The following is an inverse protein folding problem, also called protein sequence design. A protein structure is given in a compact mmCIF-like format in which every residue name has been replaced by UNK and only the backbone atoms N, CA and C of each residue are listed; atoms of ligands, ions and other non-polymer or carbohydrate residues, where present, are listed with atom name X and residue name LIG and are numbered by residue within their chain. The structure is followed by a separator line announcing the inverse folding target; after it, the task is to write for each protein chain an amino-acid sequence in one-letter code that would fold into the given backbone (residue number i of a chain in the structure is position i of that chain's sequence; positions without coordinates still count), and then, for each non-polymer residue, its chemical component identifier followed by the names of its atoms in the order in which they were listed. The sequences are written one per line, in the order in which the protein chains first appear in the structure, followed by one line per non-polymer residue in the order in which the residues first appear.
data_IF_185949797238
#
_entry.id   IF_185949797238
#
_cell.length_a   1.000
_cell.length_b   1.000
_cell.length_c   1.000
_cell.angle_alpha   90.00
_cell.angle_beta   90.00
_cell.angle_gamma   90.00
#
_symmetry.space_group_name_H-M   'P 1'
#
loop_
_entity.id
_entity.type
_entity.pdbx_description
1 polymer ?
#
# COMPACT_ATOMS: atom_id res chain seq x y z
N UNK A 1 -22.70 20.03 14.10
CA UNK A 1 -22.04 19.04 15.17
C UNK A 1 -20.56 19.40 15.44
N UNK A 2 -20.19 20.16 17.06
CA UNK A 2 -19.24 20.68 17.34
C UNK A 2 -18.11 19.23 17.28
N UNK A 3 -16.98 19.33 17.06
CA UNK A 3 -16.12 18.48 16.63
C UNK A 3 -15.69 16.90 17.97
N UNK A 4 -15.90 17.18 19.30
CA UNK A 4 -16.09 16.70 20.17
C UNK A 4 -17.39 15.46 19.49
N UNK A 5 -18.93 16.18 19.39
CA UNK A 5 -19.79 14.92 18.74
C UNK A 5 -19.38 14.13 17.30
N UNK A 6 -18.82 14.95 16.91
CA UNK A 6 -18.06 14.06 15.62
C UNK A 6 -17.29 12.64 16.22
N UNK A 7 -16.34 12.83 16.59
CA UNK A 7 -15.57 12.33 17.53
C UNK A 7 -16.22 11.14 18.17
N UNK A 8 -17.03 11.68 19.33
CA UNK A 8 -18.01 10.33 19.31
C UNK A 8 -18.77 9.58 18.80
N UNK A 9 -19.59 10.10 17.76
CA UNK A 9 -19.94 9.78 16.46
C UNK A 9 -19.30 8.66 15.52
N UNK A 10 -18.59 8.91 15.50
CA UNK A 10 -17.18 8.09 14.62
C UNK A 10 -16.88 7.19 15.61
N UNK A 11 -16.40 6.95 16.71
CA UNK A 11 -16.66 5.91 17.96
C UNK A 11 -17.54 4.65 17.88
N UNK A 12 -18.76 5.65 17.85
CA UNK A 12 -20.17 4.65 17.91
C UNK A 12 -19.82 3.57 16.76
N UNK A 13 -20.06 4.54 15.62
CA UNK A 13 -20.16 3.78 13.90
C UNK A 13 -19.12 2.83 13.99
N UNK A 14 -17.79 2.82 14.47
CA UNK A 14 -16.87 1.88 14.85
C UNK A 14 -17.25 0.48 15.19
N UNK A 15 -17.97 1.08 16.46
CA UNK A 15 -18.57 -0.18 17.34
C UNK A 15 -19.84 -1.01 16.76
N UNK A 16 -20.81 0.01 15.68
CA UNK A 16 -21.77 -0.75 15.21
C UNK A 16 -21.19 -1.63 14.66
N UNK A 17 -20.32 -1.30 13.41
CA UNK A 17 -20.11 -1.72 12.29
C UNK A 17 -19.07 -3.45 12.83
N UNK A 18 -18.01 -2.98 13.87
CA UNK A 18 -17.60 -4.13 14.34
C UNK A 18 -18.84 -5.34 14.30
N UNK A 19 -17.81 -6.63 13.19
CA UNK A 19 -18.80 -7.88 13.48
C UNK A 19 -19.71 -7.90 12.90
N UNK A 20 -20.46 -6.76 12.34
CA UNK A 20 -22.06 -6.92 11.61
C UNK A 20 -22.06 -7.33 10.41
N UNK A 21 -22.89 -7.99 9.91
CA UNK A 21 -23.27 -8.01 8.42
C UNK A 21 -23.41 -7.16 7.57
N UNK A 22 -23.12 -6.46 6.72
CA UNK A 22 -22.82 -4.93 6.00
C UNK A 22 -23.95 -5.31 5.16
N UNK A 23 -24.62 -4.18 5.06
CA UNK A 23 -24.92 -3.92 3.36
C UNK A 23 -24.50 -2.24 2.74
N UNK A 24 -24.74 -2.86 1.68
CA UNK A 24 -24.30 -1.21 0.79
C UNK A 24 -25.31 -0.23 1.13
N UNK A 25 -26.64 0.04 1.52
CA UNK A 25 -27.88 0.71 2.15
C UNK A 25 -27.23 1.72 3.34
N UNK A 26 -26.27 0.15 3.92
CA UNK A 26 -25.92 0.98 5.74
C UNK A 26 -24.81 1.93 5.35
N UNK A 27 -23.81 1.33 4.62
CA UNK A 27 -22.75 2.05 4.09
C UNK A 27 -23.09 3.88 3.56
N UNK A 28 -24.28 3.66 2.64
CA UNK A 28 -24.36 4.74 1.73
C UNK A 28 -25.32 5.86 2.78
N UNK A 29 -25.91 5.65 4.16
CA UNK A 29 -26.27 6.43 4.88
C UNK A 29 -25.38 6.81 5.96
N UNK A 30 -24.29 6.19 5.95
CA UNK A 30 -23.20 6.90 7.04
C UNK A 30 -22.28 7.55 6.12
N UNK A 31 -21.87 7.29 4.94
CA UNK A 31 -21.07 8.09 3.79
C UNK A 31 -21.64 9.66 3.69
N UNK A 32 -23.29 9.36 3.54
CA UNK A 32 -24.24 10.84 3.63
C UNK A 32 -24.35 11.77 4.92
N UNK A 33 -23.84 10.60 5.75
CA UNK A 33 -23.81 11.41 7.60
C UNK A 33 -22.84 12.40 7.69
N UNK A 34 -21.69 11.38 7.09
CA UNK A 34 -20.08 11.59 7.81
C UNK A 34 -19.42 12.55 6.79
N UNK A 35 -19.85 12.47 5.39
CA UNK A 35 -19.20 13.22 4.07
C UNK A 35 -18.82 14.85 4.26
N UNK A 36 -19.91 15.50 4.93
CA UNK A 36 -19.79 17.17 5.15
C UNK A 36 -18.54 17.20 5.93
N UNK A 37 -18.29 16.28 6.66
CA UNK A 37 -17.28 16.73 7.62
C UNK A 37 -15.60 15.77 7.93
N UNK A 38 -16.02 15.24 6.53
CA UNK A 38 -14.64 14.70 6.13
C UNK A 38 -13.20 15.39 6.02
N UNK A 39 -13.48 16.46 5.67
CA UNK A 39 -12.01 17.80 5.70
C UNK A 39 -11.58 17.68 7.09
N UNK A 40 -12.53 17.57 8.07
CA UNK A 40 -12.29 17.85 9.53
C UNK A 40 -11.48 16.61 10.21
N UNK A 41 -12.64 15.36 9.96
CA UNK A 41 -12.33 14.18 10.09
C UNK A 41 -10.48 13.49 9.51
N UNK A 42 -10.71 13.26 8.25
CA UNK A 42 -8.95 13.00 7.59
C UNK A 42 -9.21 13.67 6.55
N UNK A 43 -8.28 14.80 6.89
CA UNK A 43 -7.71 15.94 5.80
C UNK A 43 -6.70 15.43 4.66
N UNK A 44 -7.39 15.72 3.67
CA UNK A 44 -6.37 14.82 2.45
C UNK A 44 -6.49 13.30 1.70
N UNK A 45 -6.96 12.37 2.77
CA UNK A 45 -7.24 11.57 2.11
C UNK A 45 -8.52 10.91 1.16
N UNK A 46 -8.00 10.41 -0.05
CA UNK A 46 -8.76 9.98 -0.94
C UNK A 46 -10.00 9.71 -0.76
N UNK A 47 -11.02 10.16 -1.95
CA UNK A 47 -12.39 9.05 -2.20
C UNK A 47 -12.39 8.30 -3.15
N UNK A 48 -11.21 7.81 -3.72
CA UNK A 48 -11.51 6.54 -4.07
C UNK A 48 -12.71 5.56 -4.15
N UNK A 49 -13.38 4.88 -4.59
CA UNK A 49 -14.28 3.66 -4.28
C UNK A 49 -13.06 2.34 -4.04
N UNK A 50 -13.33 2.02 -3.10
CA UNK A 50 -12.60 0.69 -2.35
C UNK A 50 -13.78 -0.09 -1.77
N UNK A 51 -13.51 -1.72 -2.66
CA UNK A 51 -14.47 -2.81 -1.76
C UNK A 51 -13.97 -3.17 -0.41
N UNK A 52 -14.61 -3.53 0.19
CA UNK A 52 -15.24 -3.95 1.71
C UNK A 52 -14.71 -5.11 1.90
N UNK A 53 -13.60 -5.96 2.04
CA UNK A 53 -13.39 -7.28 2.28
C UNK A 53 -13.32 -7.55 3.68
N UNK A 54 -13.78 -8.81 3.88
CA UNK A 54 -13.70 -9.97 5.40
C UNK A 54 -12.48 -10.16 5.89
N UNK A 55 -12.62 -10.69 6.66
CA UNK A 55 -11.09 -11.34 7.66
C UNK A 55 -10.34 -12.20 6.90
N UNK A 56 -10.84 -12.86 5.70
CA UNK A 56 -10.46 -13.36 4.87
C UNK A 56 -9.34 -12.73 3.62
N UNK A 57 -9.73 -11.35 3.21
CA UNK A 57 -9.59 -10.85 1.96
C UNK A 57 -10.33 -11.66 1.42
N UNK A 58 -12.01 -12.08 1.29
CA UNK A 58 -12.83 -11.73 0.39
C UNK A 58 -13.83 -11.07 0.19
N UNK A 59 -14.03 -10.69 -0.99
CA UNK A 59 -14.82 -9.36 -1.22
C UNK A 59 -16.19 -9.30 -0.81
N UNK A 60 -16.91 -8.97 0.35
CA UNK A 60 -18.36 -8.73 0.99
C UNK A 60 -19.51 -8.07 0.11
N UNK A 61 -18.29 -7.60 -1.33
CA UNK A 61 -19.38 -6.71 -2.65
C UNK A 61 -19.97 -5.80 -1.93
N UNK A 62 -19.63 -5.04 -1.21
CA UNK A 62 -20.06 -3.65 -1.10
C UNK A 62 -18.87 -2.36 -1.19
N UNK A 63 -19.11 -1.17 -1.51
CA UNK A 63 -18.35 -0.50 -1.71
C UNK A 63 -18.33 1.19 -0.91
N UNK A 64 -17.19 1.49 -0.72
CA UNK A 64 -17.00 2.54 0.70
C UNK A 64 -15.64 3.87 0.10
N UNK A 65 -15.99 4.95 -0.32
CA UNK A 65 -14.89 5.72 -0.36
C UNK A 65 -13.72 5.35 0.88
N UNK A 66 -12.85 5.16 0.35
CA UNK A 66 -11.32 5.26 0.88
C UNK A 66 -11.12 5.89 2.20
N UNK A 67 -11.57 7.19 2.17
CA UNK A 67 -11.47 7.65 3.59
C UNK A 67 -12.35 7.28 4.65
N UNK A 68 -13.50 7.02 4.28
CA UNK A 68 -14.28 6.37 4.87
C UNK A 68 -13.53 4.56 5.54
N UNK A 69 -13.05 3.95 4.69
CA UNK A 69 -12.50 2.77 5.09
C UNK A 69 -11.38 3.13 6.26
N UNK A 70 -10.25 3.96 5.46
CA UNK A 70 -9.87 4.22 6.69
C UNK A 70 -10.22 4.93 8.21
N UNK A 71 -11.53 5.75 8.29
CA UNK A 71 -11.83 6.57 8.93
C UNK A 71 -12.54 5.51 10.19
N UNK A 72 -13.23 4.12 9.07
CA UNK A 72 -13.97 3.92 10.22
C UNK A 72 -12.95 1.89 10.31
N UNK A 73 -12.02 1.72 9.67
CA UNK A 73 -11.51 0.51 9.89
C UNK A 73 -12.30 -0.25 8.74
N UNK A 74 -12.60 0.10 8.29
CA UNK A 74 -13.24 -0.45 7.16
C UNK A 74 -12.02 -1.80 6.29
N UNK A 75 -12.07 -3.51 6.32
CA UNK A 75 -10.94 -4.09 5.58
C UNK A 75 -10.76 -3.87 4.08
N UNK A 76 -9.68 -3.41 3.29
CA UNK A 76 -10.02 -3.11 1.78
C UNK A 76 -8.81 -3.76 1.37
N UNK A 77 -8.56 -3.95 0.11
CA UNK A 77 -7.58 -4.72 -1.02
C UNK A 77 -6.56 -3.47 -1.21
N UNK A 78 -5.16 -3.25 -0.48
CA UNK A 78 -4.34 -2.90 -1.54
C UNK A 78 -3.46 -4.08 -2.06
N UNK A 79 -2.22 -3.49 -2.98
CA UNK A 79 -1.28 -4.18 -3.88
C UNK A 79 0.35 -3.59 -3.76
N UNK A 80 0.90 -4.02 -3.42
CA UNK A 80 2.36 -4.04 -3.37
C UNK A 80 3.26 -4.53 -4.22
N UNK A 81 3.96 -3.81 -4.67
CA UNK A 81 5.20 -4.74 -5.70
C UNK A 81 6.26 -4.46 -5.49
N UNK A 82 7.23 -5.31 -5.27
CA UNK A 82 8.64 -4.97 -5.65
C UNK A 82 9.57 -5.16 -6.33
N UNK A 83 10.25 -4.36 -6.73
CA UNK A 83 11.26 -4.51 -7.77
C UNK A 83 12.70 -4.55 -7.35
N UNK A 84 13.13 -5.53 -8.20
CA UNK A 84 14.84 -5.82 -7.76
C UNK A 84 15.00 -5.57 -9.59
N UNK A 85 16.64 -5.52 -9.54
CA UNK A 85 17.40 -5.78 -10.79
C UNK A 85 18.76 -6.76 -10.57
N UNK A 86 19.35 -7.09 -11.60
CA UNK A 86 20.53 -8.18 -11.27
C UNK A 86 21.72 -6.76 -11.99
N UNK A 87 22.82 -6.88 -12.00
CA UNK A 87 23.77 -6.63 -12.10
C UNK A 87 25.27 -7.20 -11.96
N UNK A 88 26.15 -7.45 -12.33
CA UNK A 88 27.36 -8.10 -12.25
C UNK A 88 28.22 -7.17 -11.44
N UNK A 89 27.83 -6.36 -10.42
CA UNK A 89 28.80 -5.95 -9.16
C UNK A 89 28.43 -6.04 -8.05
N UNK A 90 26.78 -5.65 -8.03
CA UNK A 90 25.84 -5.81 -6.71
C UNK A 90 24.83 -6.69 -6.61
N UNK A 91 24.72 -7.92 -7.38
CA UNK A 91 23.99 -9.22 -6.63
C UNK A 91 22.81 -9.09 -7.62
N UNK A 92 22.15 -8.60 -6.05
CA UNK A 92 20.36 -7.80 -6.59
C UNK A 92 20.53 -6.14 -5.67
N UNK A 93 19.71 -5.42 -6.52
CA UNK A 93 19.71 -3.89 -6.27
C UNK A 93 18.64 -3.90 -6.21
N UNK A 94 18.02 -3.48 -4.60
CA UNK A 94 16.26 -3.15 -4.65
C UNK A 94 15.86 -2.08 -4.89
N UNK A 95 14.56 -1.63 -5.78
CA UNK A 95 14.30 -0.01 -6.01
C UNK A 95 13.00 -0.01 -4.70
N UNK A 96 13.22 1.09 -3.97
CA UNK A 96 12.46 1.21 -3.37
C UNK A 96 12.42 3.10 -3.44
N UNK A 97 10.83 3.30 -3.02
CA UNK A 97 10.21 4.60 -3.35
C UNK A 97 11.00 5.43 -2.52
N UNK A 98 10.97 6.71 -2.66
CA UNK A 98 10.66 7.97 -1.59
C UNK A 98 9.60 8.59 -2.15
N UNK A 99 8.28 8.60 -0.81
CA UNK A 99 7.22 9.24 -1.15
C UNK A 99 7.62 10.55 -1.02
N UNK A 100 6.33 11.44 -1.98
CA UNK A 100 6.21 12.21 -1.81
C UNK A 100 6.21 13.26 -0.53
N UNK A 101 6.54 14.64 -0.36
CA UNK A 101 6.65 15.49 0.75
C UNK A 101 4.75 16.07 0.93
N UNK A 102 4.28 15.55 -0.22
CA UNK A 102 2.64 16.49 -0.17
C UNK A 102 1.59 14.98 -0.05
N UNK A 103 2.29 13.69 0.75
CA UNK A 103 1.53 12.53 0.56
C UNK A 103 0.60 12.79 1.96
N UNK A 104 -0.45 12.76 2.62
CA UNK A 104 -1.35 12.70 3.47
C UNK A 104 -0.07 11.45 4.88
N UNK A 105 -0.16 10.04 4.35
CA UNK A 105 0.82 9.66 5.19
C UNK A 105 2.37 9.14 4.97
N UNK A 106 2.95 9.66 6.02
CA UNK A 106 4.18 9.52 5.34
C UNK A 106 5.37 9.64 4.61
N UNK A 107 4.89 10.94 4.75
CA UNK A 107 5.31 12.28 3.40
C UNK A 107 7.18 11.86 3.76
N UNK A 108 7.70 12.05 2.39
CA UNK A 108 9.68 11.73 2.82
C UNK A 108 10.18 10.79 2.93
N UNK A 109 8.97 9.80 3.62
CA UNK A 109 9.59 7.96 4.14
C UNK A 109 10.11 7.31 2.71
N UNK A 110 10.37 6.21 3.08
CA UNK A 110 10.79 4.69 2.28
C UNK A 110 9.80 4.20 2.11
N UNK A 111 9.35 3.44 0.64
CA UNK A 111 8.73 2.89 0.29
C UNK A 111 8.71 1.55 -0.44
N UNK A 112 7.97 0.94 -0.35
CA UNK A 112 8.05 -0.35 -1.28
C UNK A 112 7.76 0.06 -2.29
N UNK A 113 8.22 -0.56 -3.68
CA UNK A 113 8.80 -0.10 -5.15
C UNK A 113 7.37 0.29 -5.77
N UNK A 114 5.86 0.02 -5.27
CA UNK A 114 4.79 0.77 -5.94
C UNK A 114 4.16 -0.22 -4.84
N UNK A 115 3.13 1.29 -4.74
CA UNK A 115 2.07 0.58 -3.40
C UNK A 115 0.70 1.36 -3.82
N UNK A 116 -0.37 0.83 -3.83
CA UNK A 116 -1.50 1.69 -4.04
C UNK A 116 -3.01 0.75 -3.74
N UNK A 117 -4.16 1.28 -4.09
CA UNK A 117 -5.29 0.61 -3.96
C UNK A 117 -6.13 -0.36 -4.93
N UNK A 118 -6.75 -1.20 -4.31
CA UNK A 118 -7.53 -1.83 -5.14
C UNK A 118 -9.09 -1.25 -5.36
N UNK A 119 -9.19 -0.24 -6.57
CA UNK A 119 -10.38 0.61 -6.70
C UNK A 119 -11.17 0.14 -7.17
N UNK A 120 -12.19 0.25 -6.69
CA UNK A 120 -13.75 -0.38 -7.26
C UNK A 120 -13.54 -2.11 -7.11
N UNK A 121 -13.88 -2.43 -8.75
CA UNK A 121 -13.91 -4.03 -8.85
C UNK A 121 -12.39 -4.03 -9.52
N UNK A 122 -11.53 -3.54 -9.77
CA UNK A 122 -10.49 -4.12 -10.47
C UNK A 122 -9.83 -5.25 -9.81
N UNK A 123 -9.14 -5.99 -10.45
CA UNK A 123 -8.39 -7.09 -10.33
C UNK A 123 -6.63 -6.31 -9.52
N UNK A 124 -6.25 -7.15 -8.49
CA UNK A 124 -5.00 -6.66 -8.07
C UNK A 124 -3.59 -6.99 -8.97
N UNK A 125 -4.15 -7.99 -10.04
CA UNK A 125 -2.77 -7.84 -10.94
C UNK A 125 -3.60 -6.30 -12.23
N UNK A 126 -4.24 -5.97 -12.08
CA UNK A 126 -4.41 -5.11 -13.13
C UNK A 126 -3.93 -3.62 -12.51
N UNK A 127 -4.15 -3.76 -10.93
CA UNK A 127 -4.11 -2.67 -10.05
C UNK A 127 -2.53 -2.43 -10.02
N UNK A 128 -1.92 -3.48 -9.71
CA UNK A 128 -0.67 -3.22 -9.60
C UNK A 128 0.70 -2.88 -11.11
N UNK A 129 -0.10 -3.04 -11.96
CA UNK A 129 0.75 -2.69 -13.31
C UNK A 129 0.28 -1.63 -13.29
N UNK A 130 -1.09 -0.87 -13.05
CA UNK A 130 -1.69 0.39 -13.23
C UNK A 130 -0.87 1.13 -12.67
N UNK A 131 -0.71 1.67 -11.01
CA UNK A 131 0.04 1.94 -10.01
C UNK A 131 1.85 1.91 -10.25
N UNK A 132 2.38 0.84 -11.14
CA UNK A 132 3.88 0.98 -11.25
C UNK A 132 3.66 1.70 -12.60
N UNK A 133 2.71 2.17 -13.34
CA UNK A 133 2.89 2.52 -14.56
C UNK A 133 2.47 4.01 -14.37
N UNK A 134 1.48 4.57 -13.80
CA UNK A 134 1.09 6.09 -12.66
C UNK A 134 2.47 6.42 -11.92
N UNK A 135 2.72 5.95 -11.10
CA UNK A 135 3.86 6.33 -10.28
C UNK A 135 5.12 5.78 -10.83
N UNK A 136 5.73 5.02 -11.41
CA UNK A 136 7.00 4.92 -12.05
C UNK A 136 6.84 5.27 -13.04
N UNK A 137 6.28 5.00 -14.16
CA UNK A 137 6.02 5.46 -15.77
C UNK A 137 6.65 3.90 -16.17
N UNK A 138 6.66 2.58 -15.47
CA UNK A 138 7.44 1.65 -16.05
C UNK A 138 6.15 0.95 -16.75
N UNK A 139 5.72 0.33 -17.96
CA UNK A 139 5.07 -0.39 -18.52
C UNK A 139 5.47 -2.09 -18.15
N UNK A 140 4.41 -2.73 -18.17
CA UNK A 140 5.06 -4.34 -18.64
C UNK A 140 6.17 -4.83 -19.14
N UNK A 141 6.56 -4.12 -20.43
CA UNK A 141 6.84 -4.28 -21.22
C UNK A 141 8.48 -4.22 -20.89
N UNK A 142 8.63 -2.98 -19.83
CA UNK A 142 10.23 -3.26 -18.98
C UNK A 142 10.61 -4.16 -18.46
N UNK A 143 9.58 -4.74 -17.71
CA UNK A 143 10.30 -5.69 -16.73
C UNK A 143 11.00 -6.66 -17.62
N UNK A 144 11.55 -7.75 -16.68
CA UNK A 144 12.25 -8.70 -17.81
C UNK A 144 11.16 -10.03 -17.58
N UNK A 145 11.28 -10.33 -18.91
CA UNK A 145 10.22 -11.16 -19.44
C UNK A 145 8.93 -10.93 -19.59
N UNK A 146 8.91 -9.72 -19.29
CA UNK A 146 7.52 -9.05 -19.23
C UNK A 146 6.27 -10.14 -17.59
N UNK A 147 7.50 -10.12 -16.93
CA UNK A 147 6.70 -10.92 -15.88
C UNK A 147 6.92 -10.19 -14.65
N UNK A 148 6.12 -10.67 -13.96
CA UNK A 148 5.89 -10.27 -11.80
C UNK A 148 5.05 -11.93 -11.29
N UNK A 149 5.37 -11.82 -10.27
CA UNK A 149 4.99 -12.89 -9.51
C UNK A 149 3.86 -12.66 -8.63
N UNK A 150 2.56 -12.55 -8.73
CA UNK A 150 2.01 -12.90 -7.09
C UNK A 150 2.61 -13.66 -6.02
N UNK A 151 3.11 -13.50 -4.95
CA UNK A 151 3.82 -14.22 -3.83
C UNK A 151 3.59 -14.29 -2.54
N UNK A 152 2.44 -13.55 -1.91
CA UNK A 152 1.54 -13.42 -0.67
C UNK A 152 0.58 -12.70 -0.53
N UNK A 153 -0.10 -12.94 0.28
CA UNK A 153 -1.48 -11.92 0.42
C UNK A 153 -1.59 -12.33 1.95
N UNK A 154 -1.59 -10.48 2.60
CA UNK A 154 -1.72 -10.95 4.01
C UNK A 154 -2.46 -9.62 4.19
N UNK A 155 -3.64 -9.62 5.63
CA UNK A 155 -3.65 -8.77 6.76
C UNK A 155 -2.62 -8.00 7.51
N UNK A 156 -3.29 -6.66 7.21
CA UNK A 156 -2.60 -6.19 8.27
C UNK A 156 -2.78 -4.67 8.70
N UNK A 157 -2.45 -4.78 9.83
CA UNK A 157 -3.36 -3.30 10.53
C UNK A 157 -2.26 -2.12 10.79
N UNK A 158 -2.66 -0.83 10.50
CA UNK A 158 -1.97 0.60 10.61
C UNK A 158 -2.46 1.80 11.01
N UNK A 159 -2.71 1.85 12.64
CA UNK A 159 -3.47 2.52 13.65
C UNK A 159 -2.53 3.71 14.04
N UNK A 160 -3.41 5.06 13.73
CA UNK A 160 -3.00 6.35 13.77
C UNK A 160 -3.82 7.40 14.67
N UNK A 161 -4.71 6.92 16.12
CA UNK A 161 -5.53 7.26 16.62
C UNK A 161 -5.75 8.87 16.85
N UNK A 162 -4.07 9.56 16.79
CA UNK A 162 -4.56 11.09 17.04
C UNK A 162 -4.67 11.69 15.14
N UNK A 163 -4.55 10.34 14.20
CA UNK A 163 -4.46 11.09 12.82
C UNK A 163 -6.67 9.99 12.83
N UNK A 164 -7.00 10.12 13.73
CA UNK A 164 -8.23 9.21 12.93
C UNK A 164 -7.98 8.24 11.79
N UNK A 165 -6.86 7.71 11.45
CA UNK A 165 -7.01 6.70 10.20
C UNK A 165 -6.60 5.42 11.63
N UNK A 166 -7.46 3.97 10.53
CA UNK A 166 -7.50 3.14 11.32
C UNK A 166 -7.20 1.93 9.97
N UNK A 167 -6.16 2.18 9.54
CA UNK A 167 -5.62 1.72 7.85
C UNK A 167 -5.94 0.18 8.34
N UNK A 168 -6.61 -1.33 7.64
CA UNK A 168 -7.15 -2.00 7.68
C UNK A 168 -6.66 -2.92 6.16
N UNK A 169 -5.13 -3.28 5.85
CA UNK A 169 -5.33 -3.71 4.13
C UNK A 169 -5.19 -5.27 4.30
N UNK A 170 -6.04 -6.00 3.33
CA UNK A 170 -5.80 -6.99 2.48
C UNK A 170 -4.84 -6.63 1.68
N UNK A 171 -3.38 -7.55 1.70
CA UNK A 171 -2.47 -6.62 0.63
C UNK A 171 -1.79 -7.53 0.17
N UNK A 172 -2.13 -7.41 -1.30
CA UNK A 172 -1.60 -8.91 -2.39
C UNK A 172 -0.02 -8.10 -2.87
N UNK A 173 0.88 -9.15 -2.56
CA UNK A 173 2.03 -8.75 -2.59
C UNK A 173 2.83 -9.20 -3.72
N UNK A 174 3.12 -8.79 -4.87
CA UNK A 174 3.97 -9.21 -5.83
C UNK A 174 5.90 -8.82 -5.79
N UNK A 175 6.25 -9.24 -6.69
CA UNK A 175 7.88 -9.22 -6.93
C UNK A 175 7.85 -9.40 -8.81
N UNK A 176 8.55 -8.21 -9.09
CA UNK A 176 9.07 -8.46 -10.49
C UNK A 176 10.62 -7.88 -10.70
N UNK A 177 11.58 -8.59 -11.66
CA UNK A 177 12.86 -8.26 -12.07
C UNK A 177 12.71 -7.20 -13.52
N UNK A 178 13.17 -6.05 -12.99
CA UNK A 178 13.66 -5.40 -13.77
C UNK A 178 14.90 -5.22 -14.61
N UNK A 179 14.79 -4.77 -15.96
CA UNK A 179 16.20 -4.97 -16.74
C UNK A 179 17.03 -3.96 -16.07
N UNK A 180 18.37 -3.75 -15.81
CA UNK A 180 19.07 -2.72 -14.84
C UNK A 180 19.02 -1.82 -16.04
N UNK A 181 19.23 -1.28 -17.15
CA UNK A 181 19.15 -0.58 -18.63
C UNK A 181 17.82 0.37 -18.46
N UNK A 182 16.72 -0.85 -18.33
CA UNK A 182 15.20 -0.01 -17.88
C UNK A 182 15.23 0.79 -16.78
N UNK A 183 15.89 0.81 -15.58
CA UNK A 183 16.10 1.62 -14.64
C UNK A 183 15.96 3.21 -14.70
N UNK A 184 16.59 3.59 -15.79
CA UNK A 184 17.28 4.95 -16.76
C UNK A 184 15.27 5.24 -17.06
N UNK A 185 14.46 4.51 -17.47
CA UNK A 185 13.15 4.88 -17.89
C UNK A 185 12.26 5.11 -17.33
N UNK A 186 13.13 5.02 -15.46
CA UNK A 186 12.00 5.71 -14.66
C UNK A 186 11.53 6.88 -14.90
N UNK A 187 10.39 7.30 -14.54
CA UNK A 187 9.50 8.59 -14.21
C UNK A 187 8.24 9.12 -13.57
N UNK A 188 8.51 9.72 -12.78
CA UNK A 188 7.62 9.88 -11.76
C UNK A 188 6.64 10.59 -12.34
N UNK A 189 4.90 10.38 -12.44
CA UNK A 189 4.57 11.14 -13.42
C UNK A 189 3.30 11.73 -12.54
N UNK A 190 2.79 11.16 -11.57
CA UNK A 190 1.61 12.04 -10.75
C UNK A 190 2.12 12.42 -9.29
N UNK A 191 3.13 12.93 -9.13
CA UNK A 191 4.12 13.35 -8.03
C UNK A 191 3.60 12.77 -6.41
N UNK A 192 3.35 11.74 -6.85
CA UNK A 192 3.14 10.52 -5.72
C UNK A 192 4.84 10.06 -5.10
N UNK A 193 5.62 10.10 -5.86
CA UNK A 193 6.94 9.35 -5.88
C UNK A 193 8.10 10.62 -5.99
N UNK A 194 8.99 10.81 -5.30
CA UNK A 194 9.64 12.01 -5.23
C UNK A 194 11.49 11.61 -5.60
N UNK A 195 11.66 10.43 -5.46
CA UNK A 195 13.03 9.71 -5.74
C UNK A 195 13.11 8.05 -5.33
N UNK A 196 13.87 7.47 -5.88
CA UNK A 196 14.04 6.11 -5.39
C UNK A 196 15.57 6.17 -4.50
N UNK A 197 15.32 4.95 -4.02
CA UNK A 197 16.81 4.46 -3.28
C UNK A 197 16.74 2.77 -3.30
N UNK A 198 17.98 2.94 -4.54
CA UNK A 198 18.54 1.61 -4.68
C UNK A 198 19.40 1.23 -3.80
N UNK A 199 19.37 -0.03 -3.52
CA UNK A 199 19.91 -0.71 -1.97
C UNK A 199 20.46 -2.02 -2.64
N UNK A 200 21.06 -2.04 -2.03
CA UNK A 200 21.35 -4.12 -1.67
C UNK A 200 21.24 -4.68 -0.77
N UNK A 201 21.31 -6.08 -0.98
CA UNK A 201 20.81 -6.86 0.03
C UNK A 201 20.90 -6.17 1.79
N UNK A 202 22.06 -6.31 1.89
CA UNK A 202 22.88 -5.91 3.10
C UNK A 202 22.46 -4.77 3.42
N UNK A 203 22.59 -3.06 2.48
CA UNK A 203 22.23 -2.29 3.22
C UNK A 203 20.37 -2.10 3.45
N UNK A 204 19.47 -3.14 2.62
CA UNK A 204 18.33 -3.43 3.19
C UNK A 204 17.84 -3.84 4.59
N UNK A 205 19.04 -5.22 5.24
CA UNK A 205 18.87 -5.68 6.37
C UNK A 205 19.17 -4.52 7.72
N UNK A 206 20.35 -3.61 7.11
CA UNK A 206 20.46 -2.60 7.87
C UNK A 206 19.17 -1.47 8.01
N UNK A 207 18.99 -1.01 7.13
CA UNK A 207 17.68 0.01 6.52
C UNK A 207 16.46 -1.17 7.72
N UNK A 208 16.21 -1.97 8.05
CA UNK A 208 15.22 -2.56 8.93
C UNK A 208 15.59 -2.84 10.04
N UNK A 209 16.87 -3.31 10.58
CA UNK A 209 17.64 -3.56 11.86
C UNK A 209 17.79 -2.09 12.64
N UNK A 210 18.06 -1.05 12.01
CA UNK A 210 18.77 0.45 12.91
C UNK A 210 17.77 1.35 12.72
N UNK A 211 16.80 1.32 11.75
CA UNK A 211 16.18 2.36 11.01
C UNK A 211 16.78 3.85 10.94
N UNK A 212 17.90 3.58 10.38
CA UNK A 212 18.49 4.98 9.85
C UNK A 212 18.47 5.83 8.86
N UNK A 213 17.08 5.50 8.12
CA UNK A 213 16.10 6.12 7.57
C UNK A 213 14.30 6.16 8.14
N UNK A 214 13.50 7.36 8.11
CA UNK A 214 12.10 6.82 7.90
C UNK A 214 11.52 5.76 7.03
N UNK A 215 11.00 5.05 7.24
CA UNK A 215 10.67 3.96 6.83
C UNK A 215 8.71 3.90 6.68
N UNK A 216 8.04 3.58 5.81
CA UNK A 216 6.74 3.04 5.75
C UNK A 216 6.48 1.99 6.38
N UNK A 217 5.17 1.80 6.97
CA UNK A 217 5.04 0.69 7.43
C UNK A 217 4.45 -0.17 6.44
N UNK A 218 3.87 0.07 5.28
CA UNK A 218 4.18 -0.56 3.81
C UNK A 218 5.47 -1.55 4.09
N UNK A 219 6.66 -0.42 3.48
CA UNK A 219 7.72 -1.19 3.31
C UNK A 219 8.50 -1.80 4.91
N UNK A 220 8.18 -1.79 5.86
CA UNK A 220 8.50 -2.78 7.26
C UNK A 220 7.71 -4.10 7.34
N UNK A 221 5.96 -3.88 6.36
CA UNK A 221 5.83 -5.32 6.76
C UNK A 221 6.25 -5.99 5.37
N UNK A 222 5.83 -5.67 4.63
CA UNK A 222 6.56 -6.12 2.78
C UNK A 222 7.25 -6.96 2.20
N UNK A 223 8.52 -5.68 2.87
CA UNK A 223 9.86 -6.13 1.83
C UNK A 223 10.55 -6.97 2.84
N UNK A 224 10.37 -7.71 4.22
CA UNK A 224 10.80 -9.34 4.86
C UNK A 224 10.04 -10.24 4.43
N UNK A 225 8.80 -9.95 4.01
CA UNK A 225 8.15 -10.96 3.14
C UNK A 225 8.94 -11.65 1.78
N UNK A 226 8.68 -10.00 0.96
CA UNK A 226 9.43 -10.47 -0.60
C UNK A 226 11.16 -11.42 0.08
N UNK A 227 12.01 -10.53 0.65
CA UNK A 227 13.33 -11.19 0.73
C UNK A 227 13.24 -12.76 1.16
N UNK A 228 12.07 -13.26 1.70
CA UNK A 228 12.31 -14.45 2.14
C UNK A 228 11.89 -15.11 1.16
N UNK A 229 11.24 -14.77 0.10
CA UNK A 229 10.64 -15.18 -0.93
C UNK A 229 11.89 -15.35 -1.68
N UNK A 230 12.22 -14.29 -2.57
CA UNK A 230 13.67 -14.71 -2.97
C UNK A 230 15.20 -15.18 -2.55
N UNK A 231 15.27 -15.91 -0.96
CA UNK A 231 16.23 -16.41 -0.43
C UNK A 231 15.56 -17.93 -0.51
N UNK A 232 14.26 -17.84 -0.88
CA UNK A 232 13.63 -19.79 -1.14
C UNK A 232 14.16 -19.41 -2.59
N UNK A 233 13.78 -19.02 -3.40
CA UNK A 233 13.66 -19.29 -5.10
C UNK A 233 15.53 -19.14 -5.11
N UNK A 234 16.51 -18.54 -4.54
CA UNK A 234 18.00 -18.41 -4.81
C UNK A 234 18.96 -18.70 -3.26
N UNK A 235 18.78 -20.08 -3.09
CA UNK A 235 19.48 -20.43 -1.89
C UNK A 235 20.75 -19.91 -1.80
N UNK A 236 21.52 -19.16 -2.88
CA UNK A 236 23.15 -18.68 -2.73
C UNK A 236 22.47 -17.17 -2.02
N UNK A 237 21.46 -16.91 -1.69
CA UNK A 237 20.88 -15.60 -0.76
C UNK A 237 20.88 -16.16 0.36
N UNK A 238 21.26 -16.68 0.93
CA UNK A 238 21.00 -17.54 2.15
C UNK A 238 20.59 -16.09 3.49
N UNK A 239 19.40 -16.01 3.92
CA UNK A 239 19.02 -15.35 4.86
C UNK A 239 19.47 -16.01 6.31
N UNK A 240 20.78 -15.73 7.02
CA UNK A 240 20.83 -15.81 7.95
C UNK A 240 20.30 -13.94 8.49
#
# INVERSE_FOLDING_TARGET
MNEFFLMERVKELRKQLYNKQLRQAEIDKIVTEIAPFKNILVPNDGAEPLLIVDKNGESLNIEAPRWMCHLLGLKHKAVHLLLYSRNDVMDLVFILQVRSFTKFEYPGHLDISVGGHVVGRESSHRTVLKEMEEELGIPLGLLLNSNFHHINSYMVEDIKPEMNLYNYEQRELYIAEIDSKSISAINFKDNEVVGLYLCTLNSVKDLLDHSTLPLTHALKESLPKCLNFLANEHPNYILV
#
